data_IF_944158743007
#
_entry.id   IF_944158743007
#
_cell.length_a   1.000
_cell.length_b   1.000
_cell.length_c   1.000
_cell.angle_alpha   90.00
_cell.angle_beta   90.00
_cell.angle_gamma   90.00
#
_symmetry.space_group_name_H-M   'P 1'
#
loop_
_entity.id
_entity.type
_entity.pdbx_description
1 polymer ?
#
# COMPACT_ATOMS: atom_id res chain seq x y z
N UNK A 1 2.15 -17.26 1.11
CA UNK A 1 2.83 -15.93 1.12
C UNK A 1 4.61 -16.28 2.08
N UNK A 2 5.79 -16.73 1.59
CA UNK A 2 6.26 -17.29 2.68
C UNK A 2 7.36 -15.97 3.49
N UNK A 3 7.93 -16.01 4.66
CA UNK A 3 8.78 -15.31 5.51
C UNK A 3 9.68 -13.94 4.35
N UNK A 4 10.24 -14.80 3.23
CA UNK A 4 11.03 -14.05 2.63
C UNK A 4 10.43 -12.83 1.74
N UNK A 5 9.34 -13.35 1.38
CA UNK A 5 8.29 -12.44 0.31
C UNK A 5 7.89 -11.04 1.07
N UNK A 6 7.18 -11.88 2.26
CA UNK A 6 6.99 -10.90 3.34
C UNK A 6 7.42 -9.63 3.97
N UNK A 7 9.30 -10.03 3.87
CA UNK A 7 10.11 -9.27 4.50
C UNK A 7 10.42 -8.09 3.40
N UNK A 8 10.19 -9.24 1.85
CA UNK A 8 10.96 -7.76 0.81
C UNK A 8 9.72 -6.97 0.63
N UNK A 9 8.82 -7.45 0.72
CA UNK A 9 7.41 -6.65 0.68
C UNK A 9 7.07 -5.38 1.49
N UNK A 10 7.44 -6.29 3.09
CA UNK A 10 7.26 -4.84 3.99
C UNK A 10 8.67 -3.67 3.91
N UNK A 11 9.72 -4.49 3.50
CA UNK A 11 10.87 -3.32 3.40
C UNK A 11 10.09 -2.39 2.46
N UNK A 12 10.12 -2.66 1.18
CA UNK A 12 9.00 -2.08 -0.04
C UNK A 12 8.17 -1.03 0.35
N UNK A 13 7.30 -1.50 1.50
CA UNK A 13 6.29 -0.40 1.49
C UNK A 13 6.75 0.32 2.68
N UNK A 14 8.03 0.08 3.71
CA UNK A 14 8.65 1.21 4.41
C UNK A 14 9.36 2.33 3.96
N UNK A 15 10.04 1.90 2.66
CA UNK A 15 10.55 2.63 2.12
C UNK A 15 9.59 3.86 1.57
N UNK A 16 8.72 3.38 1.26
CA UNK A 16 7.12 4.20 0.31
C UNK A 16 6.81 5.05 1.22
N UNK A 17 6.66 4.79 2.50
CA UNK A 17 6.21 5.53 3.97
C UNK A 17 6.89 6.82 4.19
N UNK A 18 8.54 6.03 4.69
CA UNK A 18 9.47 6.83 4.47
C UNK A 18 9.73 8.06 3.42
N UNK A 19 8.96 7.93 1.79
CA UNK A 19 9.43 8.75 1.13
C UNK A 19 8.42 9.29 1.02
N UNK A 20 7.19 9.05 1.54
CA UNK A 20 5.86 9.71 1.81
C UNK A 20 6.12 10.97 3.21
N UNK A 21 6.67 10.40 4.08
CA UNK A 21 6.65 11.09 5.28
C UNK A 21 7.82 11.98 5.35
N UNK A 22 8.55 12.45 4.02
CA UNK A 22 9.50 13.57 3.22
C UNK A 22 8.74 14.52 2.66
N UNK A 23 7.91 13.77 2.11
CA UNK A 23 6.57 14.36 1.12
C UNK A 23 5.47 15.63 1.85
N UNK A 24 4.84 15.11 2.45
CA UNK A 24 4.07 15.10 3.52
C UNK A 24 4.46 16.28 3.81
N UNK A 25 5.31 16.42 5.15
CA UNK A 25 5.82 17.44 5.33
C UNK A 25 5.79 18.58 4.28
N UNK A 26 5.92 18.29 2.82
CA UNK A 26 6.27 19.72 1.91
C UNK A 26 4.21 19.97 1.66
N UNK A 27 3.72 19.38 1.81
CA UNK A 27 2.37 19.77 2.36
C UNK A 27 1.16 18.94 0.78
N UNK A 28 2.02 18.34 -0.15
CA UNK A 28 1.11 17.74 -1.43
C UNK A 28 0.11 16.96 -1.45
N UNK A 29 -1.17 16.93 -1.57
CA UNK A 29 -1.99 16.09 -1.75
C UNK A 29 -2.17 15.17 -2.94
N UNK A 30 -0.88 15.95 -3.84
CA UNK A 30 -1.16 14.68 -4.81
C UNK A 30 -0.12 13.75 -4.94
N UNK A 31 0.98 13.86 -3.58
CA UNK A 31 1.51 12.57 -2.94
C UNK A 31 0.78 11.56 -2.25
N UNK A 32 -0.29 11.98 -1.04
CA UNK A 32 -0.67 11.21 -1.29
C UNK A 32 -1.45 10.00 -2.13
N UNK A 33 -2.01 10.85 -3.33
CA UNK A 33 -2.80 9.73 -4.27
C UNK A 33 -1.40 9.22 -4.80
N UNK A 34 -0.53 9.67 -5.49
CA UNK A 34 0.15 8.57 -6.17
C UNK A 34 1.01 7.87 -5.31
N UNK A 35 1.39 7.70 -3.78
CA UNK A 35 1.48 6.66 -3.01
C UNK A 35 0.66 5.45 -2.89
N UNK A 36 -0.65 5.90 -2.79
CA UNK A 36 -1.68 5.23 -2.38
C UNK A 36 -1.96 4.04 -3.35
N UNK A 37 -1.63 4.88 -5.10
CA UNK A 37 -1.72 4.16 -5.96
C UNK A 37 -0.60 3.22 -6.33
N UNK A 38 0.75 3.78 -5.46
CA UNK A 38 2.16 2.93 -5.79
C UNK A 38 1.77 1.78 -4.49
N UNK A 39 1.13 1.87 -3.99
CA UNK A 39 0.70 0.71 -2.97
C UNK A 39 -0.21 -0.07 -3.22
N UNK A 40 -0.90 0.45 -3.89
CA UNK A 40 -2.10 -0.28 -4.41
C UNK A 40 -1.67 -1.36 -5.38
N UNK A 41 -1.06 -0.97 -6.43
CA UNK A 41 0.10 -1.35 -7.68
C UNK A 41 1.08 -2.58 -6.71
N UNK A 42 1.61 -2.45 -6.10
CA UNK A 42 2.42 -3.72 -5.35
C UNK A 42 1.63 -4.75 -4.43
N UNK A 43 0.92 -4.29 -4.01
CA UNK A 43 -0.48 -5.07 -3.21
C UNK A 43 -1.13 -6.00 -4.19
N UNK A 44 -1.66 -5.69 -5.63
CA UNK A 44 -2.06 -5.92 -6.38
C UNK A 44 -1.48 -6.90 -7.23
N UNK A 45 -0.23 -7.03 -7.50
CA UNK A 45 0.99 -7.73 -7.95
C UNK A 45 1.04 -8.84 -7.21
N UNK A 46 1.29 -8.38 -5.70
CA UNK A 46 1.40 -9.41 -4.73
C UNK A 46 0.78 -10.90 -4.41
N UNK A 47 -0.35 -9.64 -4.76
CA UNK A 47 -2.00 -10.87 -4.52
C UNK A 47 -2.37 -11.90 -5.95
N UNK A 48 -1.80 -11.24 -7.17
CA UNK A 48 -1.86 -12.28 -8.26
C UNK A 48 -1.18 -13.43 -8.61
N UNK A 49 0.15 -13.20 -7.50
CA UNK A 49 0.99 -14.78 -7.72
C UNK A 49 0.87 -15.06 -6.39
N UNK A 50 -0.45 -15.31 -5.86
CA UNK A 50 -0.86 -15.94 -4.85
C UNK A 50 -1.46 -16.96 -5.37
N UNK A 51 -1.86 -18.33 -4.65
CA UNK A 51 -2.44 -19.57 -5.06
C UNK A 51 -4.05 -18.83 -4.55
N UNK A 52 -5.25 -19.34 -4.57
CA UNK A 52 -6.82 -18.77 -4.91
C UNK A 52 -7.04 -19.39 -3.37
N UNK A 53 -6.45 -20.31 -2.58
CA UNK A 53 -6.91 -20.27 -0.82
C UNK A 53 -6.05 -19.20 0.18
N UNK A 54 -5.07 -18.67 -0.24
CA UNK A 54 -4.68 -17.32 0.11
C UNK A 54 -5.08 -16.17 -0.39
N UNK A 55 -5.33 -16.12 -1.99
CA UNK A 55 -6.41 -14.56 -1.88
C UNK A 55 -7.56 -14.91 -1.63
N UNK A 56 -8.36 -15.68 -0.90
CA UNK A 56 -9.84 -15.68 -0.22
C UNK A 56 -9.45 -16.05 0.55
N UNK A 57 -8.72 -16.03 1.61
CA UNK A 57 -8.34 -16.08 2.85
C UNK A 57 -7.99 -14.28 3.58
N UNK A 58 -7.44 -14.26 2.42
CA UNK A 58 -7.04 -12.68 3.08
C UNK A 58 -5.87 -12.32 3.97
N UNK A 59 -5.22 -13.35 4.54
CA UNK A 59 -4.86 -13.69 5.73
C UNK A 59 -3.35 -13.06 5.58
N UNK A 60 -2.78 -12.98 4.38
CA UNK A 60 -1.97 -12.23 3.82
C UNK A 60 -1.69 -10.79 4.10
N UNK A 61 -2.77 -10.14 4.25
CA UNK A 61 -3.20 -8.51 4.23
C UNK A 61 -2.72 -8.46 5.80
N UNK A 62 -2.98 -9.27 6.78
CA UNK A 62 -3.45 -9.74 8.37
C UNK A 62 -1.98 -9.30 8.51
N UNK A 63 -1.06 -10.56 8.22
CA UNK A 63 0.07 -11.02 8.35
C UNK A 63 1.13 -9.72 8.16
N UNK A 64 0.77 -9.07 7.03
CA UNK A 64 1.78 -7.95 6.58
C UNK A 64 1.30 -7.00 7.23
N UNK A 65 0.21 -6.46 7.56
CA UNK A 65 0.04 -5.63 8.46
C UNK A 65 0.69 -5.45 10.46
N UNK A 66 0.58 -6.74 10.63
CA UNK A 66 1.15 -7.26 11.86
C UNK A 66 2.93 -6.82 11.79
N UNK A 67 3.42 -6.91 10.11
CA UNK A 67 5.04 -6.80 10.38
C UNK A 67 5.06 -5.39 10.10
N UNK A 68 4.03 -4.71 9.38
CA UNK A 68 4.44 -3.11 9.43
C UNK A 68 4.36 -1.97 10.31
N UNK A 69 3.26 -2.63 10.99
CA UNK A 69 2.86 -2.06 12.52
C UNK A 69 3.89 -2.14 13.74
N UNK A 70 5.09 -2.98 13.76
CA UNK A 70 6.41 -2.89 14.25
C UNK A 70 7.35 -2.18 13.97
N UNK A 71 7.02 -1.92 12.88
CA UNK A 71 8.35 -0.34 11.64
C UNK A 71 7.46 0.87 11.73
N UNK A 72 6.10 1.16 11.41
CA UNK A 72 5.30 2.20 11.53
C UNK A 72 4.66 2.06 12.64
N UNK A 73 5.27 2.75 13.69
CA UNK A 73 4.35 2.95 14.97
C UNK A 73 3.23 3.64 14.99
N UNK A 74 3.37 5.30 13.84
CA UNK A 74 2.37 5.81 14.24
C UNK A 74 2.10 6.04 12.31
N UNK A 75 0.45 6.91 12.30
CA UNK A 75 0.10 6.83 11.30
C UNK A 75 -0.21 5.95 10.20
N UNK A 76 -0.22 4.23 10.41
CA UNK A 76 -0.20 2.99 9.96
C UNK A 76 -1.36 2.56 10.18
N UNK A 77 -2.49 1.91 9.62
CA UNK A 77 -3.54 0.64 9.64
C UNK A 77 -3.71 -0.09 8.84
N UNK A 78 -4.14 -1.57 8.85
CA UNK A 78 -4.42 -2.49 8.28
C UNK A 78 -5.37 -2.28 7.18
N UNK A 79 -6.19 -1.09 7.42
CA UNK A 79 -7.15 -0.43 6.37
C UNK A 79 -6.66 0.12 5.56
N UNK A 80 -5.40 0.65 5.53
CA UNK A 80 -4.92 2.07 4.56
C UNK A 80 -4.10 0.84 3.63
N UNK A 81 -3.74 -0.35 3.98
CA UNK A 81 -3.81 -1.30 2.63
C UNK A 81 -4.87 -1.82 2.16
N UNK A 82 -5.95 -1.87 2.42
CA UNK A 82 -7.50 -2.28 2.09
C UNK A 82 -7.49 -1.01 1.03
N UNK A 83 -7.73 0.06 1.32
CA UNK A 83 -7.77 1.36 0.49
C UNK A 83 -7.26 1.52 -0.58
N UNK A 84 -5.78 1.28 -0.47
CA UNK A 84 -4.49 1.47 -1.24
C UNK A 84 -4.82 0.34 -2.37
N UNK A 85 -4.81 -0.70 -1.88
CA UNK A 85 -5.52 -2.03 -2.71
C UNK A 85 -6.38 -1.52 -3.69
N UNK A 86 -7.73 -1.40 -3.03
CA UNK A 86 -9.46 -0.88 -3.94
C UNK A 86 -8.50 0.07 -4.44
N UNK A 87 -8.25 1.40 -4.25
CA UNK A 87 -8.09 2.83 -4.86
C UNK A 87 -7.18 1.93 -6.17
N UNK A 88 -6.08 1.11 -6.63
CA UNK A 88 -5.51 0.64 -7.24
C UNK A 88 -6.51 0.00 -8.21
N UNK A 89 -7.01 -0.97 -7.77
CA UNK A 89 -8.04 -1.63 -8.66
C UNK A 89 -9.57 -0.94 -9.79
N UNK A 90 -9.56 0.41 -8.76
CA UNK A 90 -10.60 1.25 -9.38
C UNK A 90 -10.12 1.93 -10.43
N UNK A 91 -8.89 2.67 -9.85
CA UNK A 91 -8.18 3.51 -10.82
C UNK A 91 -6.93 3.29 -11.80
N UNK A 92 -6.17 2.47 -11.03
CA UNK A 92 -5.46 1.40 -11.88
C UNK A 92 -4.46 2.95 -12.00
N UNK A 93 -3.93 2.91 -13.57
CA UNK A 93 -2.67 3.51 -14.30
C UNK A 93 -3.56 4.92 -15.20
N UNK A 94 -5.06 5.18 -14.63
CA UNK A 94 -5.67 6.35 -15.49
C UNK A 94 -5.17 7.55 -14.80
N UNK A 95 -5.12 8.54 -14.91
CA UNK A 95 -5.33 10.10 -15.16
C UNK A 95 -5.63 10.09 -13.74
N UNK A 96 -5.16 10.67 -12.59
CA UNK A 96 -5.39 11.01 -11.26
C UNK A 96 -5.86 12.79 -11.83
N UNK A 97 -6.94 12.85 -12.13
CA UNK A 97 -7.40 14.39 -12.10
C UNK A 97 -7.18 14.85 -10.40
N UNK A 98 -5.76 15.57 -10.59
CA UNK A 98 -5.29 16.42 -9.61
C UNK A 98 -6.22 17.79 -8.93
N UNK A 99 -7.07 17.99 -9.96
CA UNK A 99 -8.10 18.83 -9.54
C UNK A 99 -9.25 19.02 -9.30
N UNK A 100 -9.50 18.44 -7.82
CA UNK A 100 -10.74 19.48 -7.72
C UNK A 100 -10.48 20.02 -6.14
N UNK A 101 -10.07 21.39 -6.88
CA UNK A 101 -10.39 22.78 -5.99
C UNK A 101 -11.30 23.73 -6.77
N UNK A 102 -13.08 23.66 -6.59
CA UNK A 102 -13.71 24.75 -7.02
C UNK A 102 -13.94 25.59 -5.40
#
# INVERSE_FOLDING_TARGET
MDKKDLAQLSSKIIKLYEKLGKDTALGKNSYILQANRELGKLLNQVEKGLNTAEKTKGSWIKVLSIQLKKKLKHGFSERMLFYAKRFYEVYGESKLNFNQTS
#
